data_IF_382470857563
#
_entry.id   IF_382470857563
#
_cell.length_a   1.000
_cell.length_b   1.000
_cell.length_c   1.000
_cell.angle_alpha   90.00
_cell.angle_beta   90.00
_cell.angle_gamma   90.00
#
_symmetry.space_group_name_H-M   'P 1'
#
loop_
_entity.id
_entity.type
_entity.pdbx_description
1 polymer ?
#
# COMPACT_ATOMS: atom_id res chain seq x y z
N UNK A 1 -7.14 -20.58 6.54
CA UNK A 1 -6.20 -20.54 5.43
C UNK A 1 -5.01 -20.23 6.20
N UNK A 2 -3.49 -21.44 6.28
CA UNK A 2 -2.09 -20.78 6.33
C UNK A 2 -2.00 -19.33 5.88
N UNK A 3 -0.72 -19.31 6.40
CA UNK A 3 -0.23 -17.36 5.85
C UNK A 3 0.19 -18.01 4.46
N UNK A 4 0.46 -19.22 3.98
CA UNK A 4 0.97 -19.09 2.39
C UNK A 4 0.11 -19.11 1.78
N UNK A 5 -1.06 -20.15 2.07
CA UNK A 5 -2.23 -19.87 0.89
C UNK A 5 -2.48 -18.28 1.12
N UNK A 6 -2.13 -17.50 1.84
CA UNK A 6 -3.05 -16.08 2.20
C UNK A 6 -2.41 -15.63 0.75
N UNK A 7 -0.96 -15.25 0.92
CA UNK A 7 -0.04 -15.11 0.52
C UNK A 7 -0.12 -15.19 -1.04
N UNK A 8 -0.14 -16.57 -1.66
CA UNK A 8 -0.40 -17.66 -2.73
C UNK A 8 -1.71 -16.81 -3.36
N UNK A 9 -2.76 -16.83 -2.62
CA UNK A 9 -4.24 -16.45 -3.24
C UNK A 9 -4.16 -14.93 -3.61
N UNK A 10 -3.36 -13.88 -2.89
CA UNK A 10 -2.95 -12.84 -3.38
C UNK A 10 -2.28 -12.39 -4.01
N UNK A 11 -1.28 -14.07 -4.72
CA UNK A 11 -0.22 -13.69 -5.89
C UNK A 11 1.10 -12.83 -5.58
N UNK A 12 1.47 -13.11 -3.85
CA UNK A 12 2.25 -12.37 -3.52
C UNK A 12 3.28 -13.86 -2.89
N UNK A 13 3.51 -14.56 -3.90
CA UNK A 13 4.26 -16.07 -3.48
C UNK A 13 5.92 -16.19 -4.76
N UNK A 14 5.99 -14.93 -4.95
CA UNK A 14 7.22 -15.11 -6.15
C UNK A 14 8.19 -14.47 -5.26
N UNK A 15 9.36 -13.96 -5.20
CA UNK A 15 10.51 -13.44 -4.88
C UNK A 15 11.54 -13.02 -6.58
N UNK A 16 12.08 -11.30 -6.25
CA UNK A 16 12.54 -11.20 -7.18
C UNK A 16 14.05 -11.63 -6.96
N UNK A 17 14.82 -12.11 -6.17
CA UNK A 17 16.24 -12.58 -5.49
C UNK A 17 16.28 -13.88 -4.89
N UNK A 18 16.86 -14.56 -5.60
CA UNK A 18 16.84 -15.95 -4.10
C UNK A 18 17.73 -15.57 -2.61
N UNK A 19 17.81 -16.86 -1.99
CA UNK A 19 18.46 -16.42 -0.51
C UNK A 19 17.47 -16.23 0.51
N UNK A 20 17.56 -16.19 1.76
CA UNK A 20 17.34 -16.05 3.33
C UNK A 20 16.99 -14.95 3.39
N UNK A 21 15.49 -14.58 3.98
CA UNK A 21 15.24 -13.41 3.96
C UNK A 21 16.21 -13.21 5.80
N UNK A 22 15.86 -11.53 6.12
CA UNK A 22 16.01 -11.26 7.41
C UNK A 22 15.42 -11.60 8.77
N UNK A 23 13.88 -11.80 8.50
CA UNK A 23 12.90 -11.95 9.40
C UNK A 23 12.33 -10.57 10.12
N UNK A 24 11.80 -10.27 11.14
CA UNK A 24 12.00 -9.27 11.77
C UNK A 24 10.63 -8.33 11.76
N UNK A 25 10.16 -7.30 12.42
CA UNK A 25 9.16 -6.93 12.88
C UNK A 25 8.92 -5.31 12.40
N UNK A 26 8.23 -5.36 11.81
CA UNK A 26 8.04 -3.29 11.22
C UNK A 26 7.08 -2.95 12.43
N UNK A 27 7.37 -1.47 12.93
CA UNK A 27 6.74 -0.64 13.29
C UNK A 27 6.42 -1.08 14.60
N UNK A 28 7.63 -1.66 15.34
CA UNK A 28 7.77 -2.36 17.00
C UNK A 28 7.63 -0.52 17.73
N UNK A 29 7.67 0.33 17.20
CA UNK A 29 7.85 2.12 17.44
C UNK A 29 7.25 2.80 16.58
N UNK A 30 6.64 3.99 16.93
CA UNK A 30 6.50 4.35 15.88
C UNK A 30 7.38 5.16 15.04
N UNK A 31 8.46 5.27 15.75
CA UNK A 31 9.61 6.24 15.31
C UNK A 31 10.44 4.98 14.51
N UNK A 32 10.18 4.15 14.67
CA UNK A 32 10.97 2.82 13.38
C UNK A 32 10.35 2.96 12.43
N UNK A 33 9.62 3.59 11.81
CA UNK A 33 8.86 3.94 10.61
C UNK A 33 9.01 5.70 10.46
N UNK A 34 9.98 6.08 9.64
CA UNK A 34 10.14 7.08 9.32
C UNK A 34 9.64 7.71 7.54
N UNK A 35 9.01 9.01 7.78
CA UNK A 35 9.13 9.11 5.99
C UNK A 35 8.92 10.27 5.99
N UNK A 36 10.24 10.91 4.84
CA UNK A 36 10.43 12.56 4.63
C UNK A 36 10.57 12.50 3.39
N UNK A 37 9.44 13.26 3.35
CA UNK A 37 8.78 13.84 1.60
C UNK A 37 10.07 14.50 0.91
N UNK A 38 10.36 13.86 -0.21
CA UNK A 38 11.31 14.82 -1.03
C UNK A 38 11.06 15.52 -1.86
N UNK A 39 10.76 17.14 -1.29
CA UNK A 39 10.21 17.86 -2.44
C UNK A 39 11.24 19.24 -2.06
N UNK A 40 11.37 19.67 -3.41
CA UNK A 40 11.72 21.23 -3.58
C UNK A 40 10.61 22.53 -2.61
N UNK A 41 11.59 23.19 -1.69
CA UNK A 41 11.02 23.81 -0.93
C UNK A 41 10.18 25.02 -1.95
N UNK A 42 8.87 25.69 -1.92
CA UNK A 42 8.29 26.73 -2.97
C UNK A 42 8.91 28.41 -2.80
N UNK A 43 9.45 28.49 -3.77
CA UNK A 43 10.00 29.76 -3.76
C UNK A 43 9.38 30.80 -3.02
N UNK A 44 10.73 31.46 -1.72
CA UNK A 44 10.44 32.52 -0.89
C UNK A 44 10.52 33.39 -1.52
N UNK A 45 9.37 34.34 -0.84
CA UNK A 45 9.47 35.72 -0.77
C UNK A 45 8.56 36.66 0.30
N UNK A 46 9.51 37.61 1.25
CA UNK A 46 8.87 37.74 1.94
C UNK A 46 7.54 38.57 2.00
N UNK A 47 7.40 39.18 0.93
CA UNK A 47 5.84 39.51 0.32
C UNK A 47 5.14 38.18 -0.36
N UNK A 48 4.97 37.42 0.19
CA UNK A 48 4.64 36.14 -0.53
C UNK A 48 3.10 36.37 0.39
N UNK A 49 2.12 36.03 -0.19
CA UNK A 49 0.75 35.68 0.56
C UNK A 49 0.41 34.47 1.54
N UNK A 50 1.44 33.37 1.40
CA UNK A 50 0.84 31.95 2.05
C UNK A 50 2.35 31.87 3.03
N UNK A 51 2.18 31.79 3.93
CA UNK A 51 3.35 30.65 4.82
C UNK A 51 3.66 29.03 4.24
N UNK A 52 5.08 28.92 3.82
CA UNK A 52 5.69 27.42 3.78
C UNK A 52 6.05 27.08 5.10
N UNK A 53 5.86 25.78 5.11
CA UNK A 53 6.00 25.43 6.66
C UNK A 53 6.45 24.08 6.43
N UNK A 54 7.65 22.98 6.88
CA UNK A 54 7.39 21.80 6.78
C UNK A 54 7.28 21.60 8.67
N UNK A 55 6.31 20.21 8.52
CA UNK A 55 6.08 19.70 9.63
C UNK A 55 6.49 18.53 10.09
N UNK A 56 6.48 18.25 11.34
CA UNK A 56 6.72 16.58 11.75
C UNK A 56 5.62 16.33 12.37
N UNK A 57 5.57 15.40 12.11
CA UNK A 57 3.87 14.55 12.30
C UNK A 57 4.54 13.08 13.44
N UNK A 58 4.11 13.19 14.76
CA UNK A 58 4.48 11.28 15.33
C UNK A 58 2.72 10.94 15.30
N UNK A 59 2.62 9.82 14.83
CA UNK A 59 1.00 9.27 15.19
C UNK A 59 -0.10 9.65 14.28
N UNK A 60 0.22 10.81 13.62
CA UNK A 60 -0.89 11.54 13.39
C UNK A 60 -1.52 11.08 11.44
N UNK A 61 -2.35 11.43 11.60
CA UNK A 61 -3.20 11.08 10.31
C UNK A 61 -3.27 12.31 9.69
N UNK A 62 -2.87 12.76 8.14
CA UNK A 62 -2.89 13.80 7.49
C UNK A 62 -4.10 14.98 7.61
N UNK A 63 -5.33 14.39 6.79
CA UNK A 63 -6.04 14.68 6.80
C UNK A 63 -6.97 15.28 8.18
N UNK A 64 -6.69 14.49 9.15
CA UNK A 64 -6.90 14.62 11.06
C UNK A 64 -5.68 16.33 11.15
N UNK A 65 -4.81 15.88 11.04
CA UNK A 65 -3.58 17.14 11.53
C UNK A 65 -3.70 18.27 10.45
N UNK A 66 -4.38 18.60 9.07
CA UNK A 66 -4.41 19.18 8.38
C UNK A 66 -5.56 20.13 8.83
N UNK A 67 -6.53 19.45 9.12
CA UNK A 67 -8.69 20.21 10.12
C UNK A 67 -7.69 20.65 10.95
N UNK A 68 -6.98 20.12 12.00
CA UNK A 68 -6.36 21.22 13.47
C UNK A 68 -5.77 22.47 13.74
N UNK A 69 -4.56 21.98 11.84
CA UNK A 69 -3.78 23.55 12.54
C UNK A 69 -5.08 24.68 11.35
N UNK A 70 -5.65 24.13 10.22
CA UNK A 70 -6.85 24.98 10.08
C UNK A 70 -7.42 25.74 10.93
N UNK A 71 -7.87 25.02 11.74
CA UNK A 71 -8.62 25.23 12.92
C UNK A 71 -8.17 26.02 13.99
N UNK A 72 -6.77 26.17 14.07
CA UNK A 72 -5.97 26.85 15.06
C UNK A 72 -5.42 27.94 14.12
N UNK A 73 -5.47 28.06 13.02
CA UNK A 73 -4.85 29.49 12.19
C UNK A 73 -6.50 30.10 11.87
N UNK A 74 -7.25 29.52 12.65
CA UNK A 74 -8.74 30.24 12.07
C UNK A 74 -9.49 30.71 10.38
N UNK A 75 -8.75 29.32 9.92
CA UNK A 75 -9.17 29.45 8.05
C UNK A 75 -9.90 27.81 7.97
N UNK A 76 -10.73 27.96 6.58
CA UNK A 76 -11.03 27.07 6.16
C UNK A 76 -9.75 25.87 6.01
N UNK A 77 -10.29 24.58 6.08
CA UNK A 77 -9.28 23.56 5.79
C UNK A 77 -9.04 23.46 4.39
N UNK A 78 -9.45 23.80 3.30
CA UNK A 78 -9.57 24.31 1.91
C UNK A 78 -8.34 25.16 1.57
N UNK A 79 -7.60 25.72 2.59
CA UNK A 79 -6.60 27.00 2.49
C UNK A 79 -5.36 26.64 3.18
N UNK A 80 -5.31 25.05 3.52
CA UNK A 80 -3.93 24.18 3.90
C UNK A 80 -3.86 23.14 2.81
N UNK A 81 -2.85 23.80 1.58
CA UNK A 81 -2.50 22.76 0.92
C UNK A 81 -1.48 21.52 1.15
N UNK A 82 -0.74 20.79 0.44
CA UNK A 82 -0.12 19.73 0.81
C UNK A 82 -0.08 18.80 -0.35
N UNK A 83 1.16 18.09 -0.47
CA UNK A 83 1.07 17.33 -1.50
C UNK A 83 1.09 15.48 -1.91
N UNK A 84 0.36 15.34 -0.71
CA UNK A 84 -0.33 13.95 -0.51
C UNK A 84 -0.67 13.99 0.70
N UNK A 85 -0.53 12.08 1.01
CA UNK A 85 -0.92 11.55 2.35
C UNK A 85 0.46 11.40 3.06
N UNK A 86 0.51 11.04 4.43
CA UNK A 86 1.80 9.99 4.53
C UNK A 86 0.72 9.23 5.88
N UNK A 87 1.89 7.78 5.99
CA UNK A 87 1.25 6.83 6.75
C UNK A 87 0.98 7.45 8.26
N UNK A 88 0.15 7.24 8.92
CA UNK A 88 -0.20 7.43 10.27
C UNK A 88 0.63 6.95 11.10
N UNK A 89 1.00 5.64 11.29
CA UNK A 89 1.76 4.82 12.16
C UNK A 89 3.38 4.95 11.84
N UNK A 90 3.48 6.39 11.92
CA UNK A 90 5.11 6.62 11.52
C UNK A 90 5.67 7.69 12.42
N UNK A 91 6.81 8.98 11.87
CA UNK A 91 7.09 10.11 12.09
C UNK A 91 7.22 10.27 10.54
N UNK A 92 6.53 11.04 10.27
CA UNK A 92 6.30 11.99 8.76
C UNK A 92 6.73 13.39 9.00
N UNK A 93 7.47 13.63 7.75
CA UNK A 93 7.59 14.90 7.42
C UNK A 93 7.56 15.56 6.46
N UNK A 94 6.59 16.82 6.12
CA UNK A 94 6.52 17.16 4.93
C UNK A 94 6.33 18.48 4.51
N UNK A 95 6.43 19.05 3.56
CA UNK A 95 6.12 20.73 3.36
C UNK A 95 4.90 20.79 3.18
N UNK A 96 4.57 21.69 4.21
CA UNK A 96 3.04 22.43 3.41
C UNK A 96 2.84 24.02 3.60
N UNK A 97 1.68 23.97 2.65
CA UNK A 97 1.56 25.70 2.46
C UNK A 97 0.34 25.81 2.76
N UNK A 98 0.50 27.03 3.72
CA UNK A 98 -0.96 28.10 4.88
C UNK A 98 -1.21 28.77 4.27
N UNK A 99 -2.75 29.14 4.02
CA UNK A 99 -2.64 30.68 3.27
C UNK A 99 -3.60 30.98 4.71
N UNK A 100 -1.84 31.23 5.40
CA UNK A 100 -2.51 32.49 6.83
C UNK A 100 -1.30 33.12 7.09
N UNK A 101 -1.39 34.45 7.81
CA UNK A 101 0.51 35.16 8.11
C UNK A 101 1.38 34.05 8.79
N UNK A 102 2.36 34.21 8.34
CA UNK A 102 3.68 33.87 9.32
C UNK A 102 3.40 33.45 10.97
N UNK A 103 3.03 34.81 11.12
CA UNK A 103 2.96 34.80 12.98
C UNK A 103 1.71 34.21 13.93
N UNK A 104 0.62 33.89 12.77
CA UNK A 104 -0.63 33.22 13.10
C UNK A 104 0.19 31.67 13.38
N UNK A 105 0.77 31.09 12.16
CA UNK A 105 1.39 29.80 11.96
C UNK A 105 2.37 29.50 12.92
N UNK A 106 2.99 30.09 13.21
CA UNK A 106 4.39 30.20 14.76
C UNK A 106 3.67 30.19 15.66
N UNK A 107 2.62 30.48 15.73
CA UNK A 107 1.70 30.36 17.39
C UNK A 107 0.92 29.18 17.70
N UNK A 108 0.84 28.26 16.54
CA UNK A 108 -0.20 26.86 16.65
C UNK A 108 1.06 25.92 17.51
N UNK A 109 0.10 25.60 18.27
CA UNK A 109 0.44 24.33 19.20
C UNK A 109 -0.28 23.05 18.89
N UNK A 110 0.36 22.06 18.32
CA UNK A 110 -0.35 20.72 18.27
C UNK A 110 0.30 19.65 19.02
N UNK A 111 0.14 18.85 20.07
CA UNK A 111 0.41 18.26 20.46
C UNK A 111 1.29 16.85 19.44
N UNK A 112 2.54 15.85 19.92
CA UNK A 112 3.03 15.35 18.67
C UNK A 112 3.54 15.64 17.66
N UNK A 113 3.85 17.24 17.53
CA UNK A 113 3.81 17.87 16.35
C UNK A 113 5.24 18.91 16.54
N UNK A 114 5.78 19.15 15.58
CA UNK A 114 6.77 20.29 15.21
C UNK A 114 6.72 20.58 13.87
N UNK A 115 6.20 22.47 13.74
CA UNK A 115 6.51 22.99 12.93
C UNK A 115 7.88 23.90 12.80
N UNK A 116 8.51 23.79 11.44
CA UNK A 116 9.15 24.88 11.24
C UNK A 116 8.98 25.69 9.92
N UNK A 117 9.07 26.88 10.17
CA UNK A 117 8.33 27.81 9.30
C UNK A 117 9.47 28.54 8.43
N UNK A 118 9.45 28.25 6.90
CA UNK A 118 10.43 27.96 5.89
C UNK A 118 10.32 29.51 5.84
N UNK A 119 9.07 30.39 5.42
CA UNK A 119 9.12 31.74 5.20
C UNK A 119 8.07 31.89 4.45
N UNK A 120 7.96 33.20 3.78
CA UNK A 120 6.65 33.23 2.68
C UNK A 120 6.91 32.87 1.84
N UNK A 121 5.63 32.83 0.51
CA UNK A 121 5.67 32.41 -0.32
C UNK A 121 4.25 32.86 -1.64
N UNK A 122 4.76 32.78 -2.78
CA UNK A 122 3.39 32.78 -3.79
C UNK A 122 2.87 31.94 -3.95
N UNK A 123 3.32 30.75 -4.18
CA UNK A 123 3.51 29.43 -4.62
C UNK A 123 2.45 28.59 -3.86
N UNK A 124 1.43 28.00 -4.40
CA UNK A 124 0.95 26.98 -3.58
C UNK A 124 1.23 25.26 -3.55
N UNK A 125 1.26 24.44 -3.14
CA UNK A 125 1.57 22.73 -3.69
C UNK A 125 0.14 22.33 -3.73
N UNK A 126 0.43 21.47 -5.62
CA UNK A 126 -0.94 20.70 -5.36
C UNK A 126 -0.16 19.27 -5.24
N UNK A 127 -1.22 18.08 -5.59
CA UNK A 127 -1.79 16.68 -4.84
C UNK A 127 -0.51 16.35 -5.66
N UNK A 128 0.66 15.52 -5.57
CA UNK A 128 2.06 14.98 -6.41
C UNK A 128 2.80 16.26 -7.00
N UNK A 129 3.04 17.09 -6.31
CA UNK A 129 4.29 18.18 -6.41
C UNK A 129 5.37 17.40 -5.81
N UNK A 130 5.69 16.34 -5.09
CA UNK A 130 6.47 15.83 -4.21
C UNK A 130 7.41 14.38 -5.49
N UNK A 131 8.73 14.92 -5.19
CA UNK A 131 9.59 13.90 -6.11
C UNK A 131 9.59 12.55 -5.70
N UNK A 132 9.23 12.05 -4.42
CA UNK A 132 9.62 11.05 -3.73
C UNK A 132 9.12 11.14 -2.00
N UNK A 133 9.47 9.92 -1.74
CA UNK A 133 9.76 10.34 0.06
C UNK A 133 11.18 9.04 0.44
N UNK A 134 11.85 10.05 1.20
CA UNK A 134 12.56 8.80 1.50
C UNK A 134 12.46 8.46 3.16
N UNK A 135 12.43 7.38 3.17
CA UNK A 135 12.28 6.11 4.13
C UNK A 135 13.48 6.12 5.01
N UNK A 136 13.27 6.03 6.30
CA UNK A 136 14.18 5.72 6.97
C UNK A 136 13.35 4.48 8.30
N UNK A 137 13.66 3.09 8.03
CA UNK A 137 12.90 2.06 8.83
C UNK A 137 13.71 1.20 9.31
N UNK A 138 13.32 0.86 10.54
CA UNK A 138 13.87 -0.11 11.40
C UNK A 138 13.53 -0.99 11.49
N UNK A 139 14.05 -1.81 11.04
CA UNK A 139 13.39 -3.71 11.40
C UNK A 139 13.62 -4.33 12.73
N UNK A 140 13.54 -4.63 13.23
CA UNK A 140 13.47 -5.14 14.71
C UNK A 140 13.35 -6.95 14.98
N UNK A 141 14.29 -7.57 15.47
CA UNK A 141 14.37 -8.91 15.81
C UNK A 141 14.71 -9.53 14.71
N UNK A 142 15.68 -9.45 14.23
CA UNK A 142 16.10 -10.12 12.79
C UNK A 142 16.35 -11.52 13.44
N UNK A 143 16.02 -12.80 12.44
CA UNK A 143 15.86 -14.43 12.86
C UNK A 143 16.22 -14.87 11.69
N UNK A 144 16.32 -16.06 11.59
CA UNK A 144 16.45 -17.45 10.62
C UNK A 144 15.18 -17.82 10.57
N UNK A 145 15.35 -18.46 9.26
CA UNK A 145 14.12 -19.16 8.78
C UNK A 145 13.20 -19.86 9.84
N UNK A 146 14.38 -20.88 10.77
CA UNK A 146 13.91 -21.36 11.58
C UNK A 146 13.63 -20.48 13.16
N UNK A 147 13.43 -19.35 13.03
CA UNK A 147 13.14 -18.31 14.31
C UNK A 147 14.01 -18.34 15.28
N UNK A 148 15.10 -18.49 15.22
CA UNK A 148 16.89 -18.07 15.74
C UNK A 148 17.15 -16.91 15.50
N UNK A 149 17.49 -16.15 16.26
CA UNK A 149 18.06 -14.97 16.39
C UNK A 149 18.74 -14.80 15.12
N UNK A 150 19.66 -13.79 14.23
CA UNK A 150 20.49 -13.72 14.00
C UNK A 150 21.50 -12.26 14.17
N UNK A 151 22.84 -12.55 14.10
CA UNK A 151 23.46 -10.92 14.63
C UNK A 151 23.10 -10.07 13.50
N UNK A 152 23.52 -9.07 13.90
CA UNK A 152 23.74 -7.83 13.19
C UNK A 152 24.76 -8.00 11.90
N UNK A 153 25.44 -8.56 11.90
CA UNK A 153 26.92 -8.99 10.61
C UNK A 153 25.64 -10.03 9.52
N UNK A 154 25.54 -10.71 9.90
CA UNK A 154 24.53 -11.86 9.27
C UNK A 154 23.59 -11.18 8.51
N UNK A 155 22.73 -10.37 9.17
CA UNK A 155 21.31 -9.83 8.74
C UNK A 155 21.85 -8.76 7.89
N UNK A 156 22.93 -7.95 7.91
CA UNK A 156 23.48 -7.02 6.79
C UNK A 156 23.95 -8.08 5.49
N UNK A 157 24.55 -8.57 6.02
CA UNK A 157 24.96 -10.17 4.69
C UNK A 157 23.79 -10.18 3.58
N UNK A 158 23.07 -11.01 4.48
CA UNK A 158 21.68 -11.04 3.75
C UNK A 158 21.19 -10.33 2.83
N UNK A 159 20.63 -8.99 3.56
CA UNK A 159 20.35 -7.68 3.04
C UNK A 159 21.27 -7.18 1.43
N UNK A 160 22.54 -7.15 2.07
CA UNK A 160 23.34 -6.70 0.63
C UNK A 160 22.94 -7.53 -0.61
N UNK A 161 23.41 -9.29 -0.07
CA UNK A 161 23.09 -10.18 -1.17
C UNK A 161 21.40 -10.33 -1.72
N UNK A 162 20.62 -10.00 -1.23
CA UNK A 162 19.15 -9.99 -1.49
C UNK A 162 19.25 -8.63 -2.73
N UNK A 163 19.58 -7.69 -2.57
CA UNK A 163 19.40 -6.39 -3.43
C UNK A 163 20.71 -6.59 -4.00
N UNK A 164 22.15 -7.72 -4.40
CA UNK A 164 22.58 -7.83 -5.15
C UNK A 164 21.87 -8.56 -5.95
N UNK A 165 21.30 -9.86 -5.63
CA UNK A 165 20.54 -10.67 -6.27
C UNK A 165 19.38 -10.11 -7.28
N UNK A 166 18.56 -8.97 -6.92
CA UNK A 166 17.67 -8.32 -7.21
C UNK A 166 18.11 -7.15 -8.34
N UNK A 167 19.64 -6.44 -8.32
CA UNK A 167 20.13 -6.02 -9.00
C UNK A 167 20.44 -6.52 -10.59
N UNK A 168 20.95 -7.75 -10.20
CA UNK A 168 21.62 -8.56 -11.20
C UNK A 168 20.50 -9.04 -11.98
N UNK A 169 19.72 -9.91 -10.91
CA UNK A 169 17.99 -10.17 -12.23
C UNK A 169 16.97 -9.13 -13.00
N UNK A 170 17.00 -7.98 -12.47
CA UNK A 170 16.36 -6.70 -12.46
C UNK A 170 16.93 -6.18 -13.73
N UNK A 171 18.49 -6.09 -13.72
CA UNK A 171 19.38 -4.88 -14.57
C UNK A 171 19.09 -4.01 -14.09
N UNK A 172 18.65 -3.47 -12.80
CA UNK A 172 18.20 -2.32 -11.96
C UNK A 172 18.54 -2.36 -10.62
N UNK A 173 18.74 -0.95 -10.15
CA UNK A 173 17.85 -1.22 -8.20
C UNK A 173 16.52 -0.61 -8.38
N UNK A 174 15.94 -1.91 -8.83
CA UNK A 174 14.08 -1.77 -8.43
C UNK A 174 13.79 -2.68 -8.03
N UNK A 175 12.64 -2.82 -7.67
CA UNK A 175 11.87 -4.27 -7.17
C UNK A 175 10.06 -4.57 -7.39
N UNK A 176 9.75 -5.54 -7.67
CA UNK A 176 8.62 -5.68 -8.25
C UNK A 176 7.24 -4.69 -7.46
N UNK A 177 6.48 -4.38 -8.00
CA UNK A 177 5.34 -3.24 -8.05
C UNK A 177 4.53 -3.71 -7.37
N UNK A 178 4.76 -4.58 -6.34
CA UNK A 178 3.42 -5.79 -6.01
C UNK A 178 2.56 -4.20 -5.40
N UNK A 179 0.90 -5.01 -5.05
CA UNK A 179 0.19 -4.94 -4.52
C UNK A 179 -0.10 -5.33 -2.87
N UNK A 180 0.29 -4.57 -2.01
CA UNK A 180 0.57 -4.97 -0.42
C UNK A 180 -0.96 -5.54 0.25
N UNK A 181 -0.62 -6.23 1.22
CA UNK A 181 -1.85 -7.27 1.78
C UNK A 181 -2.72 -6.37 2.00
N UNK A 182 -2.36 -4.88 2.95
CA UNK A 182 -3.19 -4.17 3.17
C UNK A 182 -4.22 -3.74 2.19
N UNK A 183 -3.94 -3.56 0.79
CA UNK A 183 -4.96 -3.29 -0.28
C UNK A 183 -5.82 -4.32 0.03
N UNK A 184 -6.00 -5.21 0.31
CA UNK A 184 -7.09 -6.65 0.41
C UNK A 184 -7.69 -6.74 1.61
N UNK A 185 -6.97 -6.31 2.75
CA UNK A 185 -7.16 -6.78 4.21
C UNK A 185 -6.34 -7.56 4.62
N UNK A 186 -5.29 -7.34 5.38
CA UNK A 186 -4.24 -7.76 5.66
C UNK A 186 -4.27 -9.52 6.41
N UNK A 187 -4.89 -9.22 7.46
CA UNK A 187 -5.64 -10.36 8.24
C UNK A 187 -6.55 -11.48 8.03
N UNK A 188 -7.60 -10.13 7.07
CA UNK A 188 -8.89 -10.74 5.94
C UNK A 188 -9.24 -10.40 4.88
N UNK A 189 -8.42 -11.18 3.90
CA UNK A 189 -8.41 -10.48 2.61
C UNK A 189 -9.95 -10.49 2.38
N UNK A 190 -11.09 -9.76 2.72
CA UNK A 190 -11.85 -10.27 2.19
C UNK A 190 -12.92 -8.72 0.81
N UNK A 191 -11.44 -7.77 1.10
CA UNK A 191 -12.29 -6.62 0.21
C UNK A 191 -12.27 -7.47 -0.96
N UNK A 192 -11.26 -8.09 -2.37
CA UNK A 192 -11.90 -8.56 -3.30
C UNK A 192 -12.59 -9.58 -3.49
N UNK A 193 -12.90 -10.64 -2.37
CA UNK A 193 -13.87 -11.44 -2.34
C UNK A 193 -15.55 -10.41 -2.56
N UNK A 194 -15.48 -9.47 -1.47
CA UNK A 194 -16.50 -8.36 -1.73
C UNK A 194 -16.34 -8.02 -2.88
N UNK A 195 -15.69 -7.45 -3.66
CA UNK A 195 -15.54 -7.06 -5.11
C UNK A 195 -16.01 -7.62 -5.83
N UNK A 196 -15.88 -8.98 -6.21
CA UNK A 196 -16.16 -10.18 -7.09
C UNK A 196 -17.83 -10.54 -7.18
N UNK A 197 -18.17 -10.42 -5.80
CA UNK A 197 -19.64 -10.24 -5.52
C UNK A 197 -20.50 -9.28 -6.04
N UNK A 198 -19.67 -8.16 -5.75
CA UNK A 198 -20.21 -6.72 -6.45
C UNK A 198 -20.53 -6.76 -7.78
N UNK A 199 -19.36 -7.13 -8.72
CA UNK A 199 -19.50 -7.37 -10.42
C UNK A 199 -20.36 -8.44 -10.43
N UNK A 200 -20.58 -9.27 -10.11
CA UNK A 200 -21.43 -10.26 -10.37
C UNK A 200 -23.12 -10.05 -9.82
N UNK A 201 -22.92 -8.78 -9.52
CA UNK A 201 -24.42 -7.78 -8.92
C UNK A 201 -24.59 -8.95 -7.43
N UNK A 202 -24.12 -9.63 -7.15
CA UNK A 202 -25.21 -10.56 -5.69
C UNK A 202 -24.66 -9.52 -4.64
N UNK A 203 -25.36 -8.48 -4.46
CA UNK A 203 -24.80 -7.66 -3.01
C UNK A 203 -25.67 -8.41 -1.62
N UNK A 204 -26.14 -9.50 -1.50
CA UNK A 204 -26.66 -10.15 -0.69
C UNK A 204 -24.82 -11.33 -0.16
N UNK A 205 -24.16 -11.66 -1.13
CA UNK A 205 -23.05 -12.35 -0.84
C UNK A 205 -22.00 -11.59 -0.28
N UNK A 206 -22.18 -10.53 -1.09
CA UNK A 206 -21.12 -8.95 -0.34
C UNK A 206 -21.32 -8.11 0.89
N UNK A 207 -22.71 -8.37 0.64
CA UNK A 207 -22.88 -7.86 2.64
C UNK A 207 -22.38 -9.15 3.28
N UNK A 208 -23.03 -10.35 3.00
CA UNK A 208 -22.59 -11.69 4.14
C UNK A 208 -20.82 -12.45 3.84
N UNK A 209 -20.02 -12.15 2.58
CA UNK A 209 -18.63 -11.88 3.27
C UNK A 209 -18.21 -10.79 4.12
N UNK A 210 -18.70 -9.55 3.85
CA UNK A 210 -18.11 -8.88 4.59
C UNK A 210 -18.53 -8.91 5.86
N UNK A 211 -19.72 -9.15 6.31
CA UNK A 211 -20.20 -9.13 7.69
C UNK A 211 -19.77 -10.41 8.61
N UNK A 212 -19.05 -11.54 7.83
CA UNK A 212 -19.11 -13.38 8.09
C UNK A 212 -17.51 -13.58 8.02
N UNK A 213 -17.15 -13.20 7.07
CA UNK A 213 -15.91 -13.48 6.61
C UNK A 213 -14.47 -13.58 7.88
N UNK A 214 -14.42 -14.68 8.50
CA UNK A 214 -13.07 -15.13 9.40
C UNK A 214 -11.82 -14.49 8.96
N UNK A 215 -11.35 -13.32 10.04
CA UNK A 215 -9.87 -13.15 10.06
C UNK A 215 -9.08 -13.83 10.48
N UNK A 216 -8.28 -14.01 10.01
CA UNK A 216 -6.36 -14.59 10.94
C UNK A 216 -6.54 -13.90 12.48
N UNK A 217 -5.83 -14.19 13.52
CA UNK A 217 -5.42 -13.38 14.38
C UNK A 217 -6.48 -12.16 14.95
N UNK A 218 -7.94 -12.60 14.74
CA UNK A 218 -9.43 -11.55 15.10
C UNK A 218 -8.76 -11.45 16.73
N UNK A 219 -9.27 -10.42 17.36
CA UNK A 219 -9.91 -10.35 18.74
C UNK A 219 -11.05 -11.12 19.03
N UNK A 220 -11.21 -12.02 19.78
CA UNK A 220 -12.64 -12.95 20.32
C UNK A 220 -13.79 -12.28 20.08
N UNK A 221 -14.02 -10.82 20.39
CA UNK A 221 -14.88 -9.91 20.03
C UNK A 221 -15.58 -10.45 19.24
N UNK A 222 -14.50 -10.05 17.77
CA UNK A 222 -15.01 -9.91 16.66
C UNK A 222 -14.76 -11.10 16.33
N UNK A 223 -14.65 -12.06 15.80
CA UNK A 223 -14.54 -13.71 16.35
C UNK A 223 -16.06 -13.97 16.05
N UNK A 224 -16.27 -13.99 17.65
CA UNK A 224 -17.86 -14.24 18.16
C UNK A 224 -18.93 -13.39 17.53
N UNK A 225 -18.41 -12.16 17.14
CA UNK A 225 -20.02 -11.39 15.98
C UNK A 225 -19.52 -11.71 14.72
N UNK A 226 -19.10 -12.11 14.09
CA UNK A 226 -18.93 -12.97 12.42
C UNK A 226 -19.24 -14.53 13.04
N UNK A 227 -19.16 -15.13 13.84
CA UNK A 227 -19.65 -16.10 13.82
C UNK A 227 -20.61 -16.15 13.80
N UNK A 228 -21.69 -15.47 14.84
CA UNK A 228 -22.66 -15.66 15.46
C UNK A 228 -23.74 -15.11 13.47
N UNK A 229 -23.42 -14.05 13.20
CA UNK A 229 -23.51 -13.66 12.18
C UNK A 229 -23.76 -14.82 11.08
N UNK A 230 -23.29 -16.01 10.87
CA UNK A 230 -22.85 -17.12 9.90
C UNK A 230 -23.57 -17.75 10.18
N UNK A 231 -24.20 -17.90 11.37
CA UNK A 231 -24.99 -19.12 12.01
C UNK A 231 -26.30 -18.19 11.94
N UNK A 232 -26.56 -17.24 11.82
CA UNK A 232 -27.89 -17.00 12.73
C UNK A 232 -28.70 -15.87 11.49
N UNK A 233 -28.01 -15.19 10.87
CA UNK A 233 -28.23 -13.84 9.72
C UNK A 233 -28.32 -12.64 10.81
N UNK A 234 -29.37 -12.92 12.37
CA UNK A 234 -30.17 -12.12 12.51
C UNK A 234 -29.24 -10.89 13.11
N UNK A 235 -29.59 -10.07 12.20
CA UNK A 235 -29.24 -7.88 12.36
C UNK A 235 -29.50 -7.43 13.33
N UNK A 236 -30.63 -8.09 14.47
CA UNK A 236 -30.74 -7.65 15.45
C UNK A 236 -29.97 -8.01 16.63
N UNK A 237 -29.88 -9.27 16.85
CA UNK A 237 -29.02 -9.93 17.50
C UNK A 237 -27.32 -9.63 17.45
N UNK A 238 -26.72 -9.42 15.80
CA UNK A 238 -25.42 -9.14 15.65
C UNK A 238 -25.21 -7.69 16.09
N UNK A 239 -26.36 -6.51 16.26
CA UNK A 239 -26.04 -5.18 16.55
C UNK A 239 -25.91 -5.46 18.26
N UNK A 240 -26.39 -6.05 18.77
CA UNK A 240 -26.44 -6.16 19.91
C UNK A 240 -24.98 -6.78 21.27
N UNK A 241 -24.31 -7.28 19.93
CA UNK A 241 -22.64 -7.77 20.46
C UNK A 241 -21.73 -6.56 19.40
N UNK A 242 -22.13 -6.44 18.53
CA UNK A 242 -21.17 -5.85 17.93
C UNK A 242 -19.74 -5.16 18.25
N UNK A 243 -18.90 -4.93 18.53
CA UNK A 243 -17.84 -4.40 18.41
C UNK A 243 -17.64 -2.91 18.04
N UNK A 244 -17.31 -2.09 19.05
CA UNK A 244 -18.31 -0.23 18.72
C UNK A 244 -17.44 0.31 17.44
N UNK A 245 -15.75 -0.56 17.39
CA UNK A 245 -14.84 -0.45 16.44
C UNK A 245 -15.13 -0.62 14.85
N UNK A 246 -16.11 -1.47 14.47
CA UNK A 246 -16.97 -2.39 13.51
C UNK A 246 -17.89 -1.36 13.09
N UNK A 247 -18.05 -0.08 12.61
CA UNK A 247 -18.94 1.16 12.50
C UNK A 247 -19.10 0.60 10.94
N UNK A 248 -18.66 0.16 10.33
CA UNK A 248 -19.12 -0.25 8.67
C UNK A 248 -20.41 -1.69 8.63
N UNK A 249 -19.53 -2.66 9.49
CA UNK A 249 -20.56 -3.64 9.43
C UNK A 249 -21.78 -3.01 10.62
N UNK A 250 -21.59 -2.42 11.06
CA UNK A 250 -23.18 -2.16 12.45
C UNK A 250 -24.18 -1.37 10.91
N UNK A 251 -23.49 -0.11 10.18
CA UNK A 251 -23.66 0.63 8.76
C UNK A 251 -24.99 -0.49 7.99
N UNK A 252 -24.12 -1.60 7.68
CA UNK A 252 -24.82 -2.60 7.04
C UNK A 252 -26.17 -3.73 8.23
N UNK A 253 -25.74 -3.97 9.42
CA UNK A 253 -26.72 -4.35 9.96
C UNK A 253 -28.03 -3.18 10.26
N UNK A 254 -27.39 -1.73 10.70
CA UNK A 254 -28.38 -1.11 10.97
C UNK A 254 -29.74 -0.97 9.25
N UNK A 255 -28.86 -1.66 8.25
CA UNK A 255 -29.99 -0.74 7.03
C UNK A 255 -30.71 -1.64 6.94
N UNK A 256 -30.13 -3.93 6.96
CA UNK A 256 -30.74 -4.82 6.85
C UNK A 256 -32.16 -5.16 8.12
N UNK A 257 -31.68 -4.31 9.28
CA UNK A 257 -32.88 -4.07 9.97
C UNK A 257 -33.80 -3.41 10.19
N UNK A 258 -33.97 -2.12 9.31
CA UNK A 258 -35.12 -0.84 8.92
C UNK A 258 -35.12 -1.48 7.54
N UNK A 259 -34.69 -2.22 6.58
CA UNK A 259 -35.41 -3.36 4.99
C UNK A 259 -34.64 -4.12 5.05
N UNK A 260 -34.86 -5.14 5.94
CA UNK A 260 -35.00 -6.50 5.24
C UNK A 260 -35.15 -7.21 3.91
N UNK A 261 -33.71 -7.79 3.63
CA UNK A 261 -33.95 -8.49 2.22
C UNK A 261 -33.13 -6.86 1.03
N UNK A 262 -33.23 -5.94 1.31
CA UNK A 262 -32.51 -5.13 0.91
C UNK A 262 -30.95 -4.90 0.69
N UNK A 263 -30.35 -6.10 0.12
CA UNK A 263 -28.92 -6.13 0.35
C UNK A 263 -27.98 -5.10 -0.57
N UNK A 264 -28.70 -4.27 -1.85
CA UNK A 264 -28.08 -3.10 -2.26
C UNK A 264 -28.21 -2.27 -1.48
N UNK A 265 -29.22 -1.75 -0.71
CA UNK A 265 -29.42 -0.48 0.21
C UNK A 265 -28.25 -0.64 1.39
N UNK A 266 -28.05 -2.16 1.91
CA UNK A 266 -27.12 -2.39 3.05
C UNK A 266 -25.50 -2.47 2.58
N UNK A 267 -25.08 -2.85 1.11
CA UNK A 267 -24.00 -2.60 0.30
C UNK A 267 -24.02 -0.53 0.30
N UNK A 268 -24.80 -0.36 -0.04
CA UNK A 268 -24.44 1.26 -0.21
C UNK A 268 -24.28 2.15 1.11
N UNK A 269 -24.71 1.30 2.34
CA UNK A 269 -24.19 2.29 3.59
C UNK A 269 -22.88 2.51 3.58
N UNK A 270 -21.95 1.91 3.05
CA UNK A 270 -20.76 1.83 2.92
C UNK A 270 -20.01 2.98 2.26
N UNK A 271 -19.00 3.81 2.68
CA UNK A 271 -18.71 5.06 2.02
C UNK A 271 -18.14 4.81 0.64
N UNK A 272 -18.54 5.77 -0.63
CA UNK A 272 -18.29 5.30 -1.63
C UNK A 272 -16.67 4.92 -2.39
N UNK A 273 -15.68 5.64 -1.30
CA UNK A 273 -14.02 5.08 -1.33
C UNK A 273 -14.33 3.78 -1.09
N UNK A 274 -14.50 3.38 -0.24
CA UNK A 274 -14.84 1.65 0.22
C UNK A 274 -15.45 0.98 -0.40
N UNK A 275 -16.83 1.37 -1.16
CA UNK A 275 -17.33 0.53 -2.29
C UNK A 275 -16.25 0.61 -3.28
N UNK A 276 -15.59 1.55 -4.04
CA UNK A 276 -14.76 1.42 -4.85
C UNK A 276 -13.48 0.49 -5.01
N UNK A 277 -13.02 0.68 -3.59
CA UNK A 277 -11.86 -0.12 -2.88
C UNK A 277 -11.79 -1.56 -3.53
N UNK A 278 -13.08 -1.74 -3.35
CA UNK A 278 -13.55 -3.30 -3.52
C UNK A 278 -12.96 -4.05 -4.66
N UNK A 279 -13.50 -2.72 -6.09
CA UNK A 279 -13.59 -3.65 -7.29
C UNK A 279 -11.97 -2.94 -7.56
N UNK A 280 -11.19 -2.05 -6.91
CA UNK A 280 -10.00 -2.38 -7.24
C UNK A 280 -9.11 -3.14 -6.62
N UNK A 281 -9.71 -3.69 -4.95
CA UNK A 281 -8.66 -4.84 -5.32
C UNK A 281 -9.01 -6.42 -5.72
N UNK A 282 -10.34 -6.43 -6.07
CA UNK A 282 -10.35 -7.58 -6.87
C UNK A 282 -9.42 -7.46 -8.55
N UNK A 283 -9.05 -6.31 -8.97
CA UNK A 283 -8.70 -6.15 -9.86
C UNK A 283 -7.26 -6.21 -9.84
N UNK A 284 -6.34 -6.19 -8.27
CA UNK A 284 -5.01 -5.99 -8.05
C UNK A 284 -4.87 -7.19 -7.60
N UNK A 285 -5.77 -8.52 -7.53
CA UNK A 285 -5.11 -9.72 -7.57
C UNK A 285 -4.70 -10.25 -9.01
N UNK A 286 -5.23 -9.77 -9.94
CA UNK A 286 -4.52 -10.10 -11.84
C UNK A 286 -3.39 -9.42 -11.77
N UNK A 287 -3.25 -8.33 -11.02
CA UNK A 287 -1.88 -7.62 -11.43
C UNK A 287 -1.34 -8.15 -10.56
N UNK A 288 -0.99 -8.68 -9.39
CA UNK A 288 -0.22 -9.41 -8.56
C UNK A 288 0.35 -11.14 -9.26
N UNK A 289 -0.72 -11.72 -10.04
CA UNK A 289 -0.65 -13.18 -10.69
C UNK A 289 -0.01 -12.62 -11.72
N UNK A 290 -0.18 -11.82 -12.43
CA UNK A 290 0.45 -11.44 -13.74
C UNK A 290 2.03 -11.09 -13.14
N UNK A 291 2.32 -10.33 -12.22
CA UNK A 291 3.95 -10.00 -12.07
C UNK A 291 4.92 -11.17 -11.69
N UNK A 292 3.65 -12.21 -10.76
CA UNK A 292 3.87 -13.58 -10.25
C UNK A 292 4.66 -14.48 -11.08
N UNK A 293 3.75 -14.35 -11.97
CA UNK A 293 3.97 -15.52 -13.52
C UNK A 293 5.28 -14.75 -14.09
N UNK A 294 5.18 -13.61 -14.61
CA UNK A 294 6.31 -13.14 -15.43
C UNK A 294 7.37 -13.28 -14.63
N UNK A 295 7.75 -13.23 -12.84
CA UNK A 295 8.80 -13.24 -12.75
C UNK A 295 8.97 -15.07 -12.69
N UNK A 296 8.28 -15.91 -12.75
CA UNK A 296 8.17 -16.99 -12.53
C UNK A 296 9.78 -17.76 -14.35
N UNK A 297 8.52 -17.33 -15.27
CA UNK A 297 9.24 -17.41 -16.56
C UNK A 297 10.34 -16.41 -16.78
N UNK A 298 11.01 -15.84 -15.90
CA UNK A 298 12.08 -15.56 -16.15
C UNK A 298 12.21 -14.03 -17.08
N UNK A 299 11.03 -13.37 -17.40
CA UNK A 299 10.62 -12.10 -17.73
C UNK A 299 11.37 -10.92 -16.93
N UNK A 300 11.88 -10.24 -17.59
CA UNK A 300 12.18 -9.07 -16.37
C UNK A 300 11.03 -7.99 -16.73
N UNK A 301 11.27 -7.30 -15.41
CA UNK A 301 9.65 -6.72 -15.04
C UNK A 301 10.42 -4.93 -15.47
N UNK A 302 11.46 -4.81 -15.59
CA UNK A 302 12.15 -3.62 -16.03
C UNK A 302 12.43 -3.53 -17.48
N UNK A 303 12.78 -4.79 -17.78
CA UNK A 303 12.88 -4.13 -19.81
C UNK A 303 11.61 -5.06 -20.33
N UNK A 304 11.42 -4.23 -21.23
CA UNK A 304 10.56 -5.35 -22.13
C UNK A 304 10.86 -6.08 -22.91
N UNK A 305 10.24 -7.37 -22.90
CA UNK A 305 9.87 -8.07 -24.29
C UNK A 305 9.02 -7.60 -25.53
N UNK A 306 9.32 -8.73 -26.03
CA UNK A 306 8.04 -8.50 -27.63
C UNK A 306 6.60 -8.59 -27.33
N UNK A 307 6.07 -7.91 -27.89
CA UNK A 307 4.33 -8.43 -26.98
C UNK A 307 3.92 -7.52 -25.74
N UNK A 308 4.70 -6.87 -25.18
CA UNK A 308 4.69 -6.03 -24.27
C UNK A 308 4.05 -5.06 -23.97
N UNK A 309 3.18 -4.37 -23.13
CA UNK A 309 2.60 -2.72 -23.26
C UNK A 309 3.76 -2.12 -22.07
N UNK A 310 3.81 -1.12 -22.85
CA UNK A 310 4.44 0.28 -22.06
C UNK A 310 4.13 1.62 -21.53
N UNK A 311 4.33 2.35 -20.95
CA UNK A 311 3.45 3.63 -20.74
C UNK A 311 4.53 4.32 -20.38
N UNK A 312 4.42 5.99 -20.87
CA UNK A 312 5.42 6.85 -20.03
C UNK A 312 5.02 6.93 -19.02
N UNK A 313 6.10 7.03 -18.46
CA UNK A 313 6.16 7.52 -16.48
C UNK A 313 6.00 9.38 -16.38
N UNK A 314 5.59 9.58 -15.78
CA UNK A 314 5.04 11.01 -15.14
C UNK A 314 6.36 11.44 -13.75
N UNK A 315 6.60 12.37 -13.76
CA UNK A 315 7.29 12.98 -12.82
C UNK A 315 6.67 12.60 -11.39
N UNK A 316 4.88 12.20 -11.24
CA UNK A 316 4.80 11.54 -9.99
C UNK A 316 4.96 10.00 -10.18
N UNK A 317 5.39 9.58 -10.73
CA UNK A 317 5.47 7.88 -10.82
C UNK A 317 4.29 7.23 -11.63
N UNK A 318 3.41 7.91 -11.87
CA UNK A 318 2.35 7.36 -12.64
C UNK A 318 2.29 7.32 -13.96
N UNK A 319 1.50 6.21 -14.72
CA UNK A 319 1.60 6.14 -16.01
C UNK A 319 0.88 6.71 -16.74
N UNK A 320 1.11 7.01 -18.51
CA UNK A 320 0.22 7.79 -18.96
C UNK A 320 -0.33 6.23 -20.46
N UNK A 321 -1.60 5.51 -19.53
CA UNK A 321 -1.67 4.68 -20.07
C UNK A 321 -2.58 5.33 -21.53
N UNK A 322 -2.93 6.30 -21.75
CA UNK A 322 -3.31 7.01 -23.17
C UNK A 322 -2.44 7.07 -24.10
N UNK A 323 -1.50 6.96 -23.93
CA UNK A 323 0.25 6.87 -24.81
C UNK A 323 0.98 5.21 -24.68
N UNK A 324 0.19 4.07 -24.20
CA UNK A 324 0.44 3.10 -24.19
C UNK A 324 0.97 2.45 -25.59
N UNK A 325 2.19 1.54 -25.42
CA UNK A 325 2.82 1.17 -27.16
C UNK A 325 2.81 -0.32 -26.59
N UNK A 326 2.52 -1.18 -27.53
CA UNK A 326 3.41 -2.27 -27.84
C UNK A 326 4.38 -2.34 -27.88
N UNK A 327 5.27 -3.30 -28.03
CA UNK A 327 6.41 -3.25 -28.29
C UNK A 327 6.85 -4.26 -29.11
N UNK A 328 7.04 -3.85 -30.30
CA UNK A 328 7.48 -4.95 -31.41
C UNK A 328 8.62 -4.77 -32.09
N UNK A 329 9.29 -5.59 -32.96
CA UNK A 329 10.90 -5.67 -33.33
C UNK A 329 11.35 -4.45 -33.80
N UNK A 330 10.55 -3.69 -34.02
CA UNK A 330 11.33 -2.21 -34.62
C UNK A 330 11.23 -1.13 -33.86
N UNK A 331 10.74 -1.33 -32.23
CA UNK A 331 10.30 -0.36 -31.32
C UNK A 331 11.10 -0.93 -29.94
N UNK A 332 12.26 -1.99 -30.16
CA UNK A 332 11.95 -3.01 -28.81
C UNK A 332 13.23 -2.28 -28.06
N UNK A 333 14.41 -1.97 -29.04
CA UNK A 333 15.89 -0.88 -28.24
C UNK A 333 15.19 0.16 -27.92
N UNK A 334 14.36 0.87 -28.53
CA UNK A 334 14.12 2.43 -28.41
C UNK A 334 13.42 1.84 -26.77
N UNK A 335 12.26 1.00 -26.82
CA UNK A 335 12.06 0.81 -25.67
C UNK A 335 12.92 0.09 -24.36
N UNK A 336 13.10 -0.52 -24.47
CA UNK A 336 14.26 -0.66 -23.88
C UNK A 336 15.30 -0.07 -22.90
N UNK A 337 15.68 0.86 -23.48
CA UNK A 337 16.58 2.24 -23.52
C UNK A 337 15.83 3.08 -22.37
N UNK A 338 14.49 3.42 -23.12
CA UNK A 338 13.70 4.31 -21.75
C UNK A 338 13.13 3.71 -20.71
N UNK A 339 12.86 2.61 -20.74
CA UNK A 339 12.56 1.47 -19.47
C UNK A 339 14.39 1.52 -18.70
N UNK A 340 15.03 1.76 -19.17
CA UNK A 340 16.35 2.21 -18.28
C UNK A 340 16.74 3.79 -17.61
N UNK A 341 16.28 4.07 -18.20
CA UNK A 341 16.06 5.38 -18.40
C UNK A 341 15.10 5.44 -17.20
N UNK A 342 13.84 5.02 -16.61
CA UNK A 342 12.89 5.69 -15.98
C UNK A 342 11.46 6.66 -16.69
N UNK A 343 11.74 6.53 -17.90
CA UNK A 343 10.63 7.32 -19.37
C UNK A 343 9.52 6.12 -19.60
N UNK A 344 9.55 5.16 -19.81
CA UNK A 344 8.72 4.22 -19.54
C UNK A 344 8.79 3.04 -18.75
N UNK A 345 7.86 3.02 -18.83
CA UNK A 345 7.67 1.44 -17.87
C UNK A 345 7.02 0.30 -18.46
N UNK A 346 7.39 -0.92 -18.30
CA UNK A 346 6.77 -2.30 -18.63
C UNK A 346 5.44 -2.18 -17.29
N UNK A 347 4.41 -2.86 -17.76
CA UNK A 347 2.67 -2.42 -17.47
C UNK A 347 2.55 -3.41 -17.09
N UNK A 348 1.90 -4.03 -15.59
CA UNK A 348 1.20 -5.18 -15.51
C UNK A 348 -0.71 -4.91 -15.62
N UNK A 349 -1.46 -5.61 -16.19
CA UNK A 349 -2.94 -5.62 -16.08
C UNK A 349 -3.51 -5.62 -14.98
N UNK A 350 -4.73 -4.40 -15.01
CA UNK A 350 -5.73 -4.15 -13.72
C UNK A 350 -6.89 -4.25 -14.62
N UNK A 351 -7.86 -5.75 -14.65
CA UNK A 351 -8.60 -6.07 -15.30
C UNK A 351 -9.99 -5.05 -15.69
N UNK A 352 -10.81 -5.65 -16.54
CA UNK A 352 -11.97 -4.68 -16.94
C UNK A 352 -12.76 -4.43 -18.04
N UNK A 353 -13.74 -4.13 -18.59
CA UNK A 353 -14.14 -4.25 -19.95
C UNK A 353 -13.77 -3.80 -21.04
N UNK A 354 -12.59 -3.28 -21.01
CA UNK A 354 -11.74 -2.86 -22.17
C UNK A 354 -10.74 -2.92 -22.05
N UNK A 355 -9.84 -3.52 -21.24
CA UNK A 355 -8.46 -3.67 -20.60
C UNK A 355 -7.37 -3.68 -22.44
N UNK A 356 -6.80 -3.55 -22.35
CA UNK A 356 -5.75 -3.68 -23.40
C UNK A 356 -4.70 -4.99 -22.64
N UNK A 357 -4.71 -6.08 -23.20
CA UNK A 357 -3.44 -7.26 -22.99
C UNK A 357 -2.78 -7.02 -23.64
N UNK A 358 -1.18 -7.52 -22.90
CA UNK A 358 0.35 -7.94 -24.05
C UNK A 358 -0.16 -8.98 -24.83
N UNK A 359 0.91 -9.01 -26.05
CA UNK A 359 0.81 -10.01 -26.95
C UNK A 359 1.91 -11.23 -26.94
N UNK A 360 2.00 -12.24 -27.26
CA UNK A 360 3.06 -13.21 -27.13
C UNK A 360 3.21 -13.70 -25.59
N UNK A 361 4.02 -14.29 -25.15
CA UNK A 361 4.53 -14.59 -23.95
C UNK A 361 3.78 -14.04 -22.74
N UNK A 362 4.26 -12.49 -22.82
CA UNK A 362 3.91 -11.49 -21.94
C UNK A 362 2.25 -11.69 -21.70
N UNK A 363 1.74 -11.81 -22.95
CA UNK A 363 -0.10 -11.66 -23.27
C UNK A 363 -0.62 -13.54 -22.63
N UNK A 364 0.28 -14.16 -22.82
CA UNK A 364 -0.17 -15.25 -21.92
C UNK A 364 -0.09 -15.45 -20.69
N UNK A 365 1.26 -14.93 -19.97
CA UNK A 365 1.38 -14.76 -18.52
C UNK A 365 0.18 -13.55 -18.26
N UNK A 366 -0.27 -13.01 -18.54
CA UNK A 366 -1.42 -12.19 -18.29
C UNK A 366 -2.82 -12.83 -18.34
N UNK A 367 -3.13 -13.45 -19.54
CA UNK A 367 -4.30 -14.71 -19.51
C UNK A 367 -4.25 -15.59 -18.66
N UNK A 368 -3.17 -16.19 -18.00
CA UNK A 368 -3.30 -17.00 -16.85
C UNK A 368 -3.01 -16.57 -15.90
N UNK A 369 -2.91 -15.37 -15.38
CA UNK A 369 -2.94 -14.40 -14.39
C UNK A 369 -4.38 -14.48 -14.39
N UNK A 370 -5.67 -13.96 -15.28
CA UNK A 370 -7.15 -13.78 -15.33
C UNK A 370 -7.82 -15.11 -15.45
N UNK A 371 -6.85 -16.23 -15.63
CA UNK A 371 -7.81 -17.85 -15.14
C UNK A 371 -7.73 -17.65 -14.13
N UNK A 372 -6.26 -18.00 -13.15
CA UNK A 372 -5.88 -18.14 -11.67
C UNK A 372 -6.88 -17.00 -10.98
N UNK A 373 -7.28 -16.24 -11.42
CA UNK A 373 -8.02 -15.28 -10.47
C UNK A 373 -9.74 -15.34 -11.25
N UNK A 374 -9.99 -16.61 -12.00
CA UNK A 374 -11.52 -16.37 -11.95
C UNK A 374 -11.83 -15.19 -12.80
N UNK A 375 -11.00 -14.09 -13.49
CA UNK A 375 -11.41 -13.12 -14.05
C UNK A 375 -11.80 -13.18 -15.47
N UNK A 376 -11.31 -14.01 -16.39
CA UNK A 376 -11.16 -13.92 -17.91
C UNK A 376 -12.63 -13.92 -18.15
N UNK A 377 -13.92 -13.81 -17.60
CA UNK A 377 -15.19 -13.85 -18.61
C UNK A 377 -16.14 -12.74 -17.47
N UNK A 378 -15.76 -12.19 -16.69
CA UNK A 378 -16.15 -10.82 -15.54
C UNK A 378 -16.58 -10.12 -16.37
N UNK A 379 -18.06 -9.74 -15.97
CA UNK A 379 -18.39 -8.56 -16.41
C UNK A 379 -17.99 -7.40 -15.20
N UNK A 380 -17.22 -6.46 -15.76
CA UNK A 380 -16.89 -5.34 -15.27
C UNK A 380 -17.95 -4.15 -15.23
N UNK A 381 -18.71 -4.40 -15.55
CA UNK A 381 -20.84 -3.72 -15.77
C UNK A 381 -21.27 -3.71 -14.60
N UNK A 382 -21.31 -2.85 -13.39
CA UNK A 382 -22.31 -2.28 -12.60
C UNK A 382 -23.30 -1.86 -12.55
N UNK A 383 -24.41 -2.09 -13.25
CA UNK A 383 -25.35 -0.92 -13.20
C UNK A 383 -26.11 -0.25 -12.44
N UNK A 384 -26.13 -1.33 -11.71
CA UNK A 384 -26.93 -1.06 -9.89
C UNK A 384 -26.29 0.10 -9.12
N UNK A 385 -24.53 0.45 -9.65
CA UNK A 385 -23.81 1.21 -8.82
C UNK A 385 -23.41 1.50 -10.25
N UNK A 386 -23.22 2.73 -11.06
CA UNK A 386 -22.68 2.46 -12.38
C UNK A 386 -20.90 3.05 -12.13
N UNK A 387 -20.63 3.88 -10.59
CA UNK A 387 -19.60 4.32 -10.52
C UNK A 387 -18.46 3.48 -10.19
N UNK A 388 -18.84 2.21 -9.93
CA UNK A 388 -18.02 0.86 -9.24
C UNK A 388 -17.96 -0.26 -10.88
N UNK A 389 -18.59 0.14 -12.07
CA UNK A 389 -17.93 0.11 -13.05
C UNK A 389 -16.50 0.32 -13.44
N UNK A 390 -16.14 -0.52 -14.50
CA UNK A 390 -14.58 -0.66 -14.64
C UNK A 390 -14.29 -0.44 -16.21
N UNK A 391 -13.21 0.63 -16.91
CA UNK A 391 -12.90 -0.01 -18.09
C UNK A 391 -11.47 -0.83 -18.02
N UNK A 392 -11.16 -0.70 -16.54
CA UNK A 392 -10.26 -1.54 -16.85
C UNK A 392 -8.49 -0.44 -17.09
N UNK A 393 -7.30 -1.21 -16.47
CA UNK A 393 -6.45 -0.06 -16.50
C UNK A 393 -5.05 -0.74 -16.60
N UNK A 394 -3.47 0.08 -16.46
CA UNK A 394 -2.21 -0.65 -16.38
C UNK A 394 -1.35 -0.68 -15.37
N UNK A 395 -0.53 -0.66 -14.65
CA UNK A 395 -0.03 -0.05 -13.76
C UNK A 395 1.71 -1.03 -13.79
N UNK A 396 2.44 0.14 -13.58
CA UNK A 396 3.85 -0.41 -13.90
C UNK A 396 4.38 -2.07 -13.07
N UNK A 397 5.15 -2.25 -13.64
CA UNK A 397 5.73 -3.53 -13.14
C UNK A 397 6.46 -3.85 -12.00
N UNK A 398 7.92 -2.83 -11.94
CA UNK A 398 8.82 -2.25 -11.12
C UNK A 398 8.74 -0.76 -10.45
N UNK A 399 9.56 -0.87 -9.18
CA UNK A 399 9.80 0.49 -8.80
C UNK A 399 10.72 0.75 -8.88
N UNK A 400 11.40 1.58 -9.20
CA UNK A 400 12.67 1.75 -8.61
C UNK A 400 12.79 2.25 -7.48
N UNK A 401 14.51 2.36 -6.80
CA UNK A 401 14.67 2.53 -5.52
C UNK A 401 16.13 3.55 -5.54
N UNK A 402 16.86 4.58 -4.56
CA UNK A 402 17.36 5.08 -4.65
C UNK A 402 18.09 5.45 -3.20
N UNK A 403 19.50 5.25 -3.35
CA UNK A 403 20.20 6.11 -1.94
C UNK A 403 20.47 5.05 -0.84
N UNK A 404 20.13 3.70 -1.35
CA UNK A 404 19.99 2.49 -0.05
C UNK A 404 21.01 2.17 0.36
N UNK A 405 20.97 2.54 1.96
CA UNK A 405 22.09 2.13 3.23
C UNK A 405 21.00 1.33 3.97
N UNK A 406 22.10 0.56 4.38
CA UNK A 406 21.80 -0.42 5.92
C UNK A 406 22.81 -0.06 6.90
N UNK A 407 22.22 0.06 8.15
CA UNK A 407 23.15 0.12 9.32
C UNK A 407 22.15 -0.66 10.74
N UNK A 408 23.31 -1.14 11.46
CA UNK A 408 22.77 -1.51 12.33
C UNK A 408 21.98 -0.67 13.62
N UNK A 409 21.10 -1.03 13.92
CA UNK A 409 20.11 0.00 14.70
C UNK A 409 20.10 -0.01 16.52
N UNK A 410 20.00 0.94 17.32
CA UNK A 410 20.29 0.97 18.55
C UNK A 410 19.30 0.61 19.20
N UNK A 411 19.30 -0.10 20.06
CA UNK A 411 18.67 -1.44 21.01
C UNK A 411 17.45 -0.61 21.30
N UNK A 412 16.21 -1.43 22.02
CA UNK A 412 15.36 -0.55 22.11
C UNK A 412 15.01 -0.23 23.57
N UNK A 413 15.08 1.14 23.76
CA UNK A 413 14.49 1.75 24.92
C UNK A 413 13.09 1.14 25.88
N UNK A 414 13.56 1.55 27.09
CA UNK A 414 12.71 1.02 27.72
C UNK A 414 10.88 1.50 27.92
N UNK A 415 10.29 0.69 28.02
CA UNK A 415 8.61 0.56 28.08
C UNK A 415 8.18 1.61 26.39
N UNK A 416 8.66 1.34 25.69
CA UNK A 416 8.09 2.14 23.95
C UNK A 416 7.64 1.46 22.98
N UNK A 417 7.43 0.07 23.60
CA UNK A 417 7.57 -0.48 22.50
C UNK A 417 5.78 -1.24 22.05
N UNK A 418 5.69 -2.04 21.19
CA UNK A 418 4.42 -2.49 20.68
C UNK A 418 4.11 -3.45 21.54
N UNK A 419 2.27 -3.76 21.96
CA UNK A 419 2.19 -5.20 22.81
C UNK A 419 2.56 -6.48 22.05
N UNK A 420 2.47 -6.66 21.09
CA UNK A 420 2.81 -7.52 20.16
C UNK A 420 4.59 -7.90 20.59
N UNK A 421 5.38 -6.53 20.32
CA UNK A 421 6.87 -6.98 20.86
C UNK A 421 6.58 -7.66 22.43
N UNK A 422 5.81 -6.64 23.39
CA UNK A 422 5.67 -7.71 24.45
C UNK A 422 5.58 -8.89 24.59
N UNK A 423 4.83 -9.33 23.88
CA UNK A 423 3.81 -10.74 24.30
C UNK A 423 4.80 -11.73 22.92
N UNK A 424 6.00 -11.64 22.92
CA UNK A 424 6.82 -12.64 22.30
C UNK A 424 6.46 -12.87 20.86
N UNK A 425 7.63 -13.67 20.02
CA UNK A 425 6.69 -14.26 18.95
C UNK A 425 6.19 -15.24 19.00
N UNK A 426 5.03 -14.68 18.11
CA UNK A 426 3.70 -16.05 17.67
C UNK A 426 4.69 -17.55 17.37
N UNK A 427 3.77 -18.53 17.39
CA UNK A 427 3.84 -19.63 16.25
C UNK A 427 3.95 -19.41 14.75
N UNK A 428 4.98 -19.25 14.29
CA UNK A 428 5.22 -19.22 12.43
C UNK A 428 5.78 -17.80 12.77
N UNK A 429 5.87 -16.47 13.37
CA UNK A 429 6.70 -15.75 13.32
C UNK A 429 8.13 -15.76 13.27
N UNK A 430 8.27 -15.14 12.07
CA UNK A 430 9.73 -15.10 11.60
C UNK A 430 10.39 -13.88 12.68
N UNK A 431 10.41 -13.71 14.08
CA UNK A 431 11.10 -12.42 14.36
C UNK A 431 11.94 -13.08 15.55
N UNK A 432 12.77 -12.36 16.40
CA UNK A 432 13.35 -12.66 17.40
C UNK A 432 13.87 -11.60 18.67
N UNK A 433 13.20 -11.46 19.88
CA UNK A 433 14.05 -10.39 20.73
C UNK A 433 15.78 -10.16 20.93
N UNK A 434 16.20 -11.31 20.98
CA UNK A 434 17.43 -11.01 20.86
C UNK A 434 17.87 -11.35 19.55
N UNK A 435 17.60 -10.94 18.70
CA UNK A 435 18.02 -10.94 16.84
C UNK A 435 18.41 -9.20 16.75
N UNK A 436 19.30 -9.20 15.95
CA UNK A 436 19.73 -8.08 15.47
C UNK A 436 18.71 -6.84 14.94
N UNK A 437 18.79 -5.37 15.38
CA UNK A 437 17.71 -4.66 14.91
C UNK A 437 18.44 -3.98 13.24
N UNK A 438 18.28 -3.72 12.22
CA UNK A 438 18.59 -3.40 11.22
C UNK A 438 18.02 -1.65 11.07
N UNK A 439 18.64 -0.94 10.81
CA UNK A 439 18.16 0.27 9.98
C UNK A 439 18.24 0.53 8.56
N UNK A 440 17.06 0.38 7.28
CA UNK A 440 17.49 1.17 6.11
C UNK A 440 17.20 2.14 6.01
N UNK A 441 17.52 3.26 5.22
CA UNK A 441 17.56 4.37 4.83
C UNK A 441 17.53 4.06 2.58
N UNK A 442 16.66 4.56 2.05
CA UNK A 442 16.28 4.63 1.29
C UNK A 442 15.22 5.59 0.67
N UNK A 443 15.25 6.16 -0.82
CA UNK A 443 13.77 6.60 -2.17
C UNK A 443 13.23 6.28 -2.37
N UNK A 444 12.44 6.22 -2.85
CA UNK A 444 11.36 5.73 -3.46
C UNK A 444 10.50 6.77 -4.15
N UNK A 445 10.16 6.84 -5.55
CA UNK A 445 8.82 8.02 -6.17
C UNK A 445 7.77 7.77 -5.65
N UNK A 446 6.74 8.71 -5.62
CA UNK A 446 5.65 9.30 -5.83
C UNK A 446 4.82 8.03 -5.52
N UNK A 447 3.62 8.14 -4.50
CA UNK A 447 2.43 6.35 -4.35
C UNK A 447 3.17 5.01 -4.21
N UNK A 448 4.18 4.96 -3.94
CA UNK A 448 4.82 3.61 -3.84
C UNK A 448 4.78 3.13 -2.44
N UNK A 449 5.20 2.02 -1.73
CA UNK A 449 5.13 1.84 -0.65
C UNK A 449 6.45 0.66 -0.15
N UNK A 450 7.02 1.65 1.20
CA UNK A 450 8.03 1.26 1.35
C UNK A 450 8.22 -0.30 2.19
N UNK A 451 6.75 -0.72 2.43
CA UNK A 451 6.57 -2.63 2.93
C UNK A 451 6.94 -3.27 1.73
N UNK A 452 6.72 -3.06 0.28
CA UNK A 452 6.79 -3.83 -0.74
C UNK A 452 8.54 -4.32 -0.65
N UNK A 453 9.30 -2.95 -0.69
CA UNK A 453 10.02 -3.39 -0.60
C UNK A 453 11.01 -4.54 0.63
N UNK A 454 10.48 -3.84 1.62
CA UNK A 454 10.72 -4.58 2.66
C UNK A 454 9.77 -6.06 2.99
N UNK A 455 9.08 -6.40 1.44
CA UNK A 455 8.96 -7.66 1.83
C UNK A 455 10.08 -8.46 1.11
N UNK A 456 10.61 -7.30 -0.37
CA UNK A 456 11.77 -8.60 -0.46
C UNK A 456 12.48 -9.07 0.44
N UNK A 457 13.16 -7.68 1.20
CA UNK A 457 13.94 -8.21 1.77
C UNK A 457 14.01 -8.98 3.54
N UNK A 458 12.86 -8.61 3.51
CA UNK A 458 12.68 -9.66 5.32
C UNK A 458 11.81 -10.97 5.03
N UNK A 459 11.29 -11.54 3.48
CA UNK A 459 10.76 -12.40 3.36
C UNK A 459 9.84 -13.09 4.76
N UNK A 460 9.18 -11.98 5.27
CA UNK A 460 8.78 -12.60 6.91
C UNK A 460 6.85 -12.45 6.39
N UNK A 461 6.11 -12.72 7.45
CA UNK A 461 4.92 -13.34 7.27
C UNK A 461 3.94 -12.13 6.90
N UNK A 462 3.10 -11.50 6.36
CA UNK A 462 2.37 -10.62 6.10
C UNK A 462 1.82 -9.76 7.09
N UNK A 463 1.47 -10.14 8.08
CA UNK A 463 1.52 -9.40 9.68
C UNK A 463 2.32 -8.63 10.03
N UNK A 464 3.56 -8.85 9.61
CA UNK A 464 5.09 -8.35 9.89
C UNK A 464 4.84 -6.95 9.52
N UNK A 465 4.50 -6.70 8.52
CA UNK A 465 4.79 -5.09 7.62
C UNK A 465 3.79 -4.06 8.59
#
# INVERSE_FOLDING_TARGET
MSASSVEEHLGLAAWSADGDGIGGLLKVRIEDFRVEEVASVPALDPKGRFTAIRVTLNNWETNRYLSRLAKACGISRKRVFSSGMKDKRAVTTQTLVVDAPQSKVERVEIPDTSIEVLGRTHQKIGMSDHDGNRFTITIRGCCDSDGSPIDGKEAMRRVRELLSGMSERLGADAFPNWIGPQRFGATRPVTPEVGRAVIEGDFERACDLYLGMPGANSADDVAAFREMWRETQDSKGCLEVIPKHLGYERGILESLMKRPDDWLAAYKSLPPSLQLLTIHSLQSLTFNHALSGRLARGLSIVEPALGDLVAPMQSNGRIDVSKMAEVSESNLQRCRRNCRLGRLAVTGPLPGSSSAMAQGEPGEIERQALEDTDLEDADWHVPRIPRLTSSGTRRPLAVPFRSFSVEEAPELPEGSVSERWDAGPSEGGLWHPDGASLRMRFELPPGTYATVLMRELMKSPLDHY
#
